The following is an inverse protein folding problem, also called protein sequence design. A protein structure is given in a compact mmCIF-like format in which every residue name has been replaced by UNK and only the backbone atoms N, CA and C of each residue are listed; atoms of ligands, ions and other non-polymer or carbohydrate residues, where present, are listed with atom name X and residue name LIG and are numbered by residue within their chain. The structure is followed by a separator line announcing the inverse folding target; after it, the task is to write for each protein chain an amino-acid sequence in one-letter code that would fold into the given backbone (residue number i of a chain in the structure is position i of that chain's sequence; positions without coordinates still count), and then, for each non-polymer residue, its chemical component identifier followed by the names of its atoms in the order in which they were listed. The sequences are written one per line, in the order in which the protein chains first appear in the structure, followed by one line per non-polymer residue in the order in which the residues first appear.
data_IF_859704541517
#
_entry.id   IF_859704541517
#
_cell.length_a   1.000
_cell.length_b   1.000
_cell.length_c   1.000
_cell.angle_alpha   90.00
_cell.angle_beta   90.00
_cell.angle_gamma   90.00
#
_symmetry.space_group_name_H-M   'P 1'
#
loop_
_entity.id
_entity.type
_entity.pdbx_description
1 polymer ?
#
# COMPACT_ATOMS: atom_id res chain seq x y z
N UNK A 1 20.21 28.01 -6.51
CA UNK A 1 19.60 27.52 -5.62
C UNK A 1 18.31 26.81 -6.09
N UNK A 2 18.88 25.21 -7.06
CA UNK A 2 17.77 24.41 -7.12
C UNK A 2 17.46 23.51 -5.89
N UNK A 3 16.40 24.23 -5.02
CA UNK A 3 16.08 23.45 -3.87
C UNK A 3 14.71 22.58 -4.05
N UNK A 4 14.62 21.78 -3.84
CA UNK A 4 13.94 20.57 -3.57
C UNK A 4 13.63 19.84 -5.58
N UNK A 5 14.13 18.47 -5.96
CA UNK A 5 13.03 17.56 -5.64
C UNK A 5 13.39 16.06 -5.00
N UNK A 6 12.41 15.34 -4.88
CA UNK A 6 12.21 13.82 -4.57
C UNK A 6 12.24 13.36 -3.59
N UNK A 7 11.53 13.46 -2.58
CA UNK A 7 10.83 12.60 -1.88
C UNK A 7 10.19 11.80 -3.15
N UNK A 8 11.16 10.67 -3.57
CA UNK A 8 10.44 9.90 -3.89
C UNK A 8 9.72 8.84 -2.55
N UNK A 9 8.55 9.22 -2.21
CA UNK A 9 8.12 8.54 -1.24
C UNK A 9 8.19 7.01 -1.71
N UNK A 10 8.14 6.40 -0.82
CA UNK A 10 8.87 4.83 -0.84
C UNK A 10 7.87 3.84 -1.52
N UNK A 11 8.27 3.86 -2.74
CA UNK A 11 7.15 2.65 -3.45
C UNK A 11 6.93 1.82 -2.54
N UNK A 12 5.94 1.31 -1.76
CA UNK A 12 6.08 0.51 -1.20
C UNK A 12 4.69 -0.64 -1.99
N UNK A 13 5.31 -1.71 -1.97
CA UNK A 13 4.30 -2.86 -3.05
C UNK A 13 3.88 -3.75 -2.22
N UNK A 14 2.69 -4.33 -2.62
CA UNK A 14 2.38 -5.08 -1.91
C UNK A 14 3.28 -6.65 -2.19
N UNK A 15 3.54 -7.36 -1.31
CA UNK A 15 4.21 -8.39 -1.57
C UNK A 15 3.14 -9.56 -2.28
N UNK A 16 1.93 -9.58 -2.14
CA UNK A 16 1.06 -10.39 -2.28
C UNK A 16 0.81 -10.27 -3.75
N UNK A 17 0.10 -8.71 -4.59
CA UNK A 17 -0.49 -8.78 -5.74
C UNK A 17 0.33 -7.89 -6.69
N UNK A 18 1.41 -7.38 -5.88
CA UNK A 18 2.60 -6.70 -6.80
C UNK A 18 2.48 -4.97 -7.36
N UNK A 19 1.06 -4.70 -6.57
CA UNK A 19 0.62 -3.56 -6.79
C UNK A 19 1.20 -2.65 -5.73
N UNK A 20 1.16 -1.03 -5.98
CA UNK A 20 2.08 0.19 -5.52
C UNK A 20 0.71 0.53 -4.52
N UNK A 21 0.89 0.41 -3.40
CA UNK A 21 0.72 0.99 -2.19
C UNK A 21 0.72 2.46 -1.86
N UNK A 22 -1.07 3.17 -2.31
CA UNK A 22 -0.91 4.43 -2.24
C UNK A 22 -1.04 5.09 -0.59
N UNK A 23 -0.63 6.61 -0.25
CA UNK A 23 -0.57 6.80 0.53
C UNK A 23 -0.01 6.53 2.34
N UNK A 24 0.70 5.36 2.68
CA UNK A 24 1.29 4.63 3.37
C UNK A 24 0.38 3.89 3.89
N UNK A 25 -0.61 3.40 2.96
CA UNK A 25 -1.79 2.46 3.28
C UNK A 25 -1.08 0.85 3.53
N UNK A 26 -0.12 0.69 4.07
CA UNK A 26 0.56 -0.46 3.81
C UNK A 26 0.30 -1.29 5.35
N UNK A 27 -0.42 -2.58 5.37
CA UNK A 27 -0.56 -2.84 6.63
C UNK A 27 0.99 -4.51 6.70
N UNK A 28 1.14 -4.18 7.77
CA UNK A 28 2.77 -4.98 7.86
C UNK A 28 2.03 -6.02 8.90
N UNK A 29 1.73 -7.39 8.13
CA UNK A 29 1.62 -8.80 8.96
C UNK A 29 2.75 -10.04 8.71
N UNK A 30 2.71 -10.63 9.80
CA UNK A 30 3.91 -11.88 9.41
C UNK A 30 5.34 -11.65 8.80
N UNK A 31 5.88 -10.32 9.49
CA UNK A 31 6.92 -9.46 8.07
C UNK A 31 6.93 -9.01 6.89
N UNK A 32 5.42 -9.43 6.54
CA UNK A 32 5.71 -8.73 5.44
C UNK A 32 4.78 -7.61 4.70
N UNK A 33 4.92 -6.80 3.48
CA UNK A 33 3.80 -5.72 3.29
C UNK A 33 2.66 -5.74 2.56
N UNK A 34 1.23 -5.82 2.74
CA UNK A 34 0.58 -6.11 2.07
C UNK A 34 -0.45 -4.61 1.87
N UNK A 35 -1.25 -4.47 0.72
CA UNK A 35 -2.50 -3.17 0.36
C UNK A 35 -3.32 -3.94 1.58
N UNK A 36 -4.24 -3.33 1.45
CA UNK A 36 -5.12 -3.03 2.88
C UNK A 36 -6.28 -3.97 2.62
N UNK A 37 -6.47 -4.51 1.08
CA UNK A 37 -7.18 -5.58 0.21
C UNK A 37 -6.33 -6.84 0.71
N UNK A 38 -5.67 -6.96 -0.04
CA UNK A 38 -4.72 -8.44 0.47
C UNK A 38 -4.07 -8.42 1.65
N UNK A 39 -4.30 -7.47 2.86
CA UNK A 39 -4.32 -7.78 4.40
C UNK A 39 -5.77 -7.91 4.56
N UNK A 40 -6.72 -8.52 4.41
CA UNK A 40 -7.92 -8.59 4.24
C UNK A 40 -8.59 -7.91 5.11
N UNK A 41 -8.41 -6.52 5.57
CA UNK A 41 -9.25 -5.20 6.11
C UNK A 41 -10.55 -5.09 5.38
N UNK A 42 -11.56 -5.35 5.93
CA UNK A 42 -12.65 -5.52 5.42
C UNK A 42 -13.19 -4.03 4.50
N UNK A 43 -12.39 -3.58 3.40
CA UNK A 43 -12.37 -2.01 2.71
C UNK A 43 -12.97 -2.20 1.25
N UNK A 44 -13.69 -3.67 1.14
CA UNK A 44 -15.01 -3.32 -0.15
C UNK A 44 -16.27 -3.14 0.15
N UNK A 45 -16.19 -1.47 -0.42
CA UNK A 45 -17.35 -1.03 0.08
C UNK A 45 -18.45 -1.35 -1.28
N UNK A 46 -17.91 -2.15 -2.44
CA UNK A 46 -18.82 -2.91 -2.69
C UNK A 46 -18.89 -4.31 -1.97
N UNK A 47 -19.45 -4.98 -1.02
CA UNK A 47 -20.06 -6.26 -1.19
C UNK A 47 -20.92 -6.30 -2.03
N UNK A 48 -20.96 -7.25 -3.02
CA UNK A 48 -22.21 -7.48 -3.47
C UNK A 48 -22.50 -8.29 -3.06
N UNK A 49 -23.75 -8.33 -2.33
CA UNK A 49 -24.33 -9.03 -1.65
C UNK A 49 -24.85 -10.52 -2.41
#
# INVERSE_FOLDING_TARGET
PEEFPEYKGDRVVCEVCGEGINFRREVRRDGRVLCRACAGTEGCYYQLA
#
